data_IF_580514226290
#
_entry.id   IF_580514226290
#
_cell.length_a   1.000
_cell.length_b   1.000
_cell.length_c   1.000
_cell.angle_alpha   90.00
_cell.angle_beta   90.00
_cell.angle_gamma   90.00
#
_symmetry.space_group_name_H-M   'P 1'
#
loop_
_entity.id
_entity.type
_entity.pdbx_description
1 polymer ?
#
# COMPACT_ATOMS: atom_id res chain seq x y z
N UNK A 1 -3.12 -8.59 2.37
CA UNK A 1 -3.12 -7.50 1.72
C UNK A 1 -1.78 -6.96 1.25
N UNK A 2 -1.74 -5.74 0.79
CA UNK A 2 -0.07 -4.95 1.05
C UNK A 2 -0.64 -3.77 1.82
N UNK A 3 0.69 -2.88 2.69
CA UNK A 3 1.08 -1.82 3.00
C UNK A 3 1.96 -0.93 2.24
N UNK A 4 1.57 -0.09 1.54
CA UNK A 4 2.91 0.76 0.55
C UNK A 4 3.15 2.02 1.49
N UNK A 5 2.78 3.24 2.61
CA UNK A 5 3.55 3.16 2.87
C UNK A 5 2.28 4.05 3.77
N UNK A 6 2.55 4.99 4.64
CA UNK A 6 1.54 5.98 5.48
C UNK A 6 2.10 7.60 5.36
N UNK A 7 1.14 8.47 4.78
CA UNK A 7 1.58 9.58 4.41
C UNK A 7 0.98 10.59 5.60
N UNK A 8 1.59 12.16 5.20
CA UNK A 8 0.71 13.17 6.22
C UNK A 8 -0.17 14.24 5.42
N UNK A 9 -0.70 13.34 3.91
CA UNK A 9 -1.24 14.00 3.61
C UNK A 9 -2.16 13.17 2.68
N UNK A 10 -3.35 13.53 2.30
CA UNK A 10 -3.84 12.23 1.03
C UNK A 10 -3.83 11.97 -0.49
N UNK A 11 -3.57 12.95 -0.43
CA UNK A 11 -2.86 13.45 -2.02
C UNK A 11 -1.65 12.71 -1.95
N UNK A 12 -0.26 12.85 -1.54
CA UNK A 12 0.50 11.71 -1.35
C UNK A 12 0.24 10.06 -1.06
N UNK A 13 -0.58 10.34 -0.14
CA UNK A 13 -1.36 8.30 -0.41
C UNK A 13 -1.76 7.85 -1.58
N UNK A 14 -2.34 9.05 -2.14
CA UNK A 14 -3.09 8.55 -3.57
C UNK A 14 -1.93 8.04 -4.43
N UNK A 15 -1.11 9.33 -4.36
CA UNK A 15 0.06 9.49 -5.41
C UNK A 15 0.74 7.88 -5.47
N UNK A 16 1.19 7.50 -3.96
CA UNK A 16 1.74 6.54 -3.80
C UNK A 16 1.08 5.30 -4.38
N UNK A 17 -0.30 4.83 -3.93
CA UNK A 17 -1.38 3.83 -4.71
C UNK A 17 -1.00 3.39 -6.09
N UNK A 18 -1.17 4.94 -6.67
CA UNK A 18 -0.98 5.02 -8.18
C UNK A 18 0.51 4.33 -8.89
N UNK A 19 1.49 5.14 -8.32
CA UNK A 19 2.84 4.75 -8.60
C UNK A 19 3.26 2.70 -8.51
N UNK A 20 2.68 2.28 -7.45
CA UNK A 20 2.78 1.16 -6.63
C UNK A 20 1.65 0.53 -7.61
N UNK A 21 0.65 0.52 -8.39
CA UNK A 21 0.01 -0.13 -9.34
C UNK A 21 0.57 0.03 -10.70
N UNK A 22 1.17 1.02 -10.68
CA UNK A 22 1.86 0.93 -12.37
C UNK A 22 3.33 0.40 -12.75
N UNK A 23 4.22 -0.18 -11.37
CA UNK A 23 5.05 -0.65 -11.16
C UNK A 23 4.99 -2.12 -11.35
N UNK A 24 3.76 -2.87 -10.73
CA UNK A 24 3.90 -4.08 -11.55
C UNK A 24 1.95 -4.24 -11.80
N UNK A 25 2.33 -5.47 -13.53
CA UNK A 25 0.97 -5.49 -13.83
C UNK A 25 -0.04 -6.50 -12.91
N UNK A 26 0.79 -7.03 -11.72
CA UNK A 26 -0.21 -7.88 -10.75
C UNK A 26 -0.82 -7.28 -9.73
N UNK A 27 -0.63 -5.39 -9.70
CA UNK A 27 -1.60 -4.86 -9.26
C UNK A 27 -2.37 -3.97 -9.60
N UNK A 28 -2.94 -4.24 -11.05
CA UNK A 28 -3.82 -3.68 -12.10
C UNK A 28 -5.04 -3.76 -11.25
N UNK A 29 -5.63 -4.95 -10.83
CA UNK A 29 -6.83 -5.42 -10.30
C UNK A 29 -6.90 -4.96 -8.55
N UNK A 30 -5.69 -4.35 -8.20
CA UNK A 30 -5.61 -4.28 -6.41
C UNK A 30 -6.99 -2.75 -6.34
N UNK A 31 -7.50 -3.00 -5.25
CA UNK A 31 -8.14 -1.73 -4.68
C UNK A 31 -7.57 -0.71 -3.53
N UNK A 32 -7.42 0.12 -4.28
CA UNK A 32 -6.89 1.56 -3.15
C UNK A 32 -7.65 1.56 -1.88
N UNK A 33 -6.81 1.26 -0.64
CA UNK A 33 -7.56 1.05 0.49
C UNK A 33 -6.83 2.41 1.44
N UNK A 34 -7.18 3.55 1.07
CA UNK A 34 -6.54 4.96 1.42
C UNK A 34 -7.25 5.27 3.11
N UNK A 35 -7.02 5.19 4.28
CA UNK A 35 -7.63 5.26 5.55
C UNK A 35 -6.73 6.07 6.82
N UNK A 36 -7.39 7.07 6.80
CA UNK A 36 -6.91 8.81 7.99
C UNK A 36 -7.06 7.59 9.23
N UNK A 37 -6.02 7.61 9.75
CA UNK A 37 -5.85 7.16 11.19
C UNK A 37 -4.83 8.15 12.11
N UNK A 38 -6.23 8.22 13.15
CA UNK A 38 -5.50 9.46 14.24
C UNK A 38 -4.17 8.36 15.04
N UNK A 39 -3.42 9.50 15.29
CA UNK A 39 -1.97 8.55 16.07
C UNK A 39 -2.07 9.44 17.30
N UNK A 40 -1.72 8.84 18.05
CA UNK A 40 -1.85 9.21 19.92
C UNK A 40 -0.79 10.30 20.20
N UNK A 41 0.02 11.12 19.23
CA UNK A 41 0.22 12.34 19.55
C UNK A 41 -0.34 13.58 18.70
N UNK A 42 -1.92 13.43 18.43
CA UNK A 42 -2.67 13.98 18.11
C UNK A 42 -2.76 14.28 16.74
N UNK A 43 -1.70 13.64 16.11
CA UNK A 43 -1.20 13.86 14.24
C UNK A 43 -2.24 12.79 13.75
N UNK A 44 -2.76 13.09 12.59
CA UNK A 44 -3.27 12.10 11.55
C UNK A 44 -2.39 11.94 10.13
N UNK A 45 -2.51 10.51 10.14
CA UNK A 45 -1.53 9.71 8.45
C UNK A 45 -2.74 9.06 7.79
N UNK A 46 -2.34 9.82 6.63
CA UNK A 46 -3.09 8.49 5.56
C UNK A 46 -2.33 7.47 5.26
N UNK A 47 -3.04 6.00 5.83
CA UNK A 47 -2.32 4.67 5.49
C UNK A 47 -2.82 4.40 4.10
N UNK A 48 -1.93 3.51 3.47
CA UNK A 48 -1.87 3.32 2.07
C UNK A 48 -1.85 2.45 2.14
N UNK A 49 -2.81 0.83 1.57
CA UNK A 49 -2.91 -0.48 1.12
C UNK A 49 -3.22 -0.36 -0.24
N UNK A 50 -3.00 -1.34 -0.45
CA UNK A 50 -3.59 -2.25 -1.64
C UNK A 50 -4.02 -3.64 -1.55
N UNK A 51 -5.48 -3.81 -1.37
CA UNK A 51 -6.32 -5.05 -1.13
C UNK A 51 -6.68 -5.93 -2.43
N UNK A 52 -7.28 -6.88 -2.38
CA UNK A 52 -7.78 -7.54 -3.55
C UNK A 52 -6.96 -8.42 -4.05
N UNK A 53 -5.85 -8.75 -3.60
CA UNK A 53 -4.81 -9.33 -4.11
C UNK A 53 -4.92 -10.99 -3.65
N UNK A 54 -4.44 -11.76 -4.12
CA UNK A 54 -4.29 -13.47 -4.22
C UNK A 54 -3.45 -13.17 -2.80
N UNK A 55 -3.44 -14.32 -1.49
CA UNK A 55 -2.63 -14.31 -0.60
C UNK A 55 -1.72 -14.92 -0.76
N UNK A 56 -1.38 -15.92 -1.86
CA UNK A 56 -0.07 -16.65 -2.84
C UNK A 56 0.86 -15.55 -3.41
N UNK A 57 -0.04 -14.22 -4.12
CA UNK A 57 0.38 -13.47 -4.83
C UNK A 57 1.47 -12.47 -3.80
N UNK A 58 0.87 -12.35 -2.82
CA UNK A 58 0.62 -10.76 -2.15
C UNK A 58 2.28 -11.02 -1.53
N UNK A 59 3.03 -12.21 -0.92
CA UNK A 59 4.44 -11.84 -1.05
C UNK A 59 4.92 -12.04 -2.15
N UNK A 60 5.17 -12.24 -3.12
CA UNK A 60 6.03 -12.04 -4.40
C UNK A 60 5.97 -10.79 -4.78
N UNK A 61 4.20 -9.88 -4.75
CA UNK A 61 4.10 -8.65 -5.30
C UNK A 61 5.16 -7.88 -4.36
N UNK A 62 4.94 -8.17 -3.28
CA UNK A 62 5.80 -7.10 -2.05
C UNK A 62 7.06 -7.14 -2.30
N UNK A 63 7.85 -8.39 -2.35
CA UNK A 63 9.05 -8.10 -2.83
C UNK A 63 9.60 -7.94 -4.42
N UNK A 64 8.81 -7.78 -5.35
CA UNK A 64 9.07 -7.05 -6.85
C UNK A 64 8.84 -5.37 -6.24
N UNK A 65 7.71 -4.94 -5.60
CA UNK A 65 8.19 -3.38 -5.08
C UNK A 65 9.40 -3.23 -4.53
N UNK A 66 9.62 -3.91 -3.64
CA UNK A 66 11.41 -3.64 -2.95
C UNK A 66 12.20 -3.75 -3.63
N UNK A 67 12.27 -4.71 -4.17
CA UNK A 67 13.32 -4.49 -5.80
C UNK A 67 13.49 -3.30 -6.54
N UNK A 68 12.12 -2.64 -6.74
CA UNK A 68 11.92 -1.57 -7.65
C UNK A 68 12.25 -0.03 -6.65
N UNK A 69 12.57 -0.63 -5.02
CA UNK A 69 12.66 0.61 -4.58
C UNK A 69 11.75 1.32 -3.78
N UNK A 70 10.20 0.75 -3.79
CA UNK A 70 9.02 0.90 -3.39
C UNK A 70 8.90 0.27 -1.87
N UNK A 71 8.42 0.85 -1.07
CA UNK A 71 8.27 0.29 0.24
C UNK A 71 6.89 -0.45 -0.04
N UNK A 72 6.90 -1.79 0.90
CA UNK A 72 5.95 -2.34 1.19
C UNK A 72 5.94 -3.45 2.18
N UNK A 73 5.13 -3.37 2.76
CA UNK A 73 4.83 -4.50 3.79
C UNK A 73 3.37 -5.25 3.64
N UNK A 74 4.12 -6.91 3.67
CA UNK A 74 2.60 -7.56 3.92
C UNK A 74 2.06 -7.41 4.79
N UNK A 75 0.25 -7.57 5.09
CA UNK A 75 -0.79 -7.06 6.18
C UNK A 75 -1.45 -8.40 6.30
N UNK A 76 -1.49 -9.11 6.86
CA UNK A 76 -2.16 -10.01 6.58
C UNK A 76 -3.81 -10.37 7.84
N UNK A 77 -4.51 -10.31 7.54
CA UNK A 77 -5.57 -9.92 8.38
C UNK A 77 -5.31 -10.78 9.44
N UNK A 78 -5.74 -10.28 10.88
CA UNK A 78 -5.90 -10.70 11.52
C UNK A 78 -7.31 -10.99 11.60
#
# INVERSE_FOLDING_TARGET
MIQIGAFSTQERALQAAALARQSSGSLASAVNRIELIPTTNGRQIWRTRLAGLSATQTGPICSQLRQQGLSCILVVNQ
#
